data_IF_905765129343
#
_entry.id   IF_905765129343
#
_cell.length_a   1.000
_cell.length_b   1.000
_cell.length_c   1.000
_cell.angle_alpha   90.00
_cell.angle_beta   90.00
_cell.angle_gamma   90.00
#
_symmetry.space_group_name_H-M   'P 1'
#
loop_
_entity.id
_entity.type
_entity.pdbx_description
1 polymer ?
#
# COMPACT_ATOMS: atom_id res chain seq x y z
N UNK A 1 -3.80 -10.14 -36.44
CA UNK A 1 -4.23 -11.39 -36.24
C UNK A 1 -3.84 -11.57 -34.62
N UNK A 2 -4.68 -10.75 -33.96
CA UNK A 2 -3.88 -11.46 -32.35
C UNK A 2 -4.66 -12.69 -32.44
N UNK A 3 -3.33 -13.87 -32.16
CA UNK A 3 -3.53 -15.16 -31.65
C UNK A 3 -3.23 -15.75 -30.00
N UNK A 4 -4.37 -15.66 -29.70
CA UNK A 4 -4.72 -16.55 -28.54
C UNK A 4 -3.76 -17.80 -28.43
N UNK A 5 -2.55 -17.43 -27.70
CA UNK A 5 -2.25 -19.31 -26.39
C UNK A 5 -3.36 -19.55 -25.29
N UNK A 6 -4.23 -20.33 -25.66
CA UNK A 6 -4.28 -20.93 -24.63
C UNK A 6 -3.78 -22.36 -24.03
N UNK A 7 -3.09 -21.45 -22.69
CA UNK A 7 -2.77 -22.14 -21.80
C UNK A 7 -3.64 -22.82 -20.65
N UNK A 8 -4.28 -23.62 -20.42
CA UNK A 8 -4.84 -24.61 -19.46
C UNK A 8 -4.41 -24.16 -17.66
N UNK A 9 -4.88 -23.60 -16.69
CA UNK A 9 -4.33 -24.03 -15.66
C UNK A 9 -5.07 -22.34 -14.94
N UNK A 10 -6.06 -22.26 -14.44
CA UNK A 10 -6.00 -21.50 -13.19
C UNK A 10 -6.32 -20.16 -14.25
N UNK A 11 -7.82 -19.78 -14.51
CA UNK A 11 -8.23 -18.24 -14.81
C UNK A 11 -8.20 -17.65 -13.18
N UNK A 12 -7.32 -17.04 -13.12
CA UNK A 12 -6.87 -15.86 -12.70
C UNK A 12 -7.38 -14.74 -13.70
N UNK A 13 -8.09 -14.11 -13.47
CA UNK A 13 -8.85 -12.95 -13.82
C UNK A 13 -7.00 -12.11 -14.29
N UNK A 14 -6.89 -11.75 -15.81
CA UNK A 14 -5.84 -11.25 -16.23
C UNK A 14 -6.14 -9.74 -16.04
N UNK A 15 -5.41 -9.06 -14.58
CA UNK A 15 -5.90 -7.82 -14.13
C UNK A 15 -4.80 -7.40 -15.12
N UNK A 16 -5.66 -6.65 -16.56
CA UNK A 16 -4.87 -5.22 -17.21
C UNK A 16 -4.75 -3.84 -16.62
N UNK A 17 -3.36 -3.83 -16.01
CA UNK A 17 -3.07 -2.73 -15.44
C UNK A 17 -1.99 -1.98 -15.94
N UNK A 18 -2.62 -0.44 -16.35
CA UNK A 18 -2.06 0.91 -16.89
C UNK A 18 -0.61 0.97 -15.99
N UNK A 19 0.43 1.30 -16.34
CA UNK A 19 1.85 1.58 -15.38
C UNK A 19 1.72 2.84 -15.01
N UNK A 20 0.98 4.14 -15.66
CA UNK A 20 0.70 5.19 -15.26
C UNK A 20 -0.63 5.02 -14.12
N UNK A 21 -1.72 4.69 -14.34
CA UNK A 21 -2.65 4.09 -13.04
C UNK A 21 -2.53 3.67 -11.88
N UNK A 22 -1.09 2.55 -11.89
CA UNK A 22 0.04 2.23 -11.15
C UNK A 22 0.62 3.58 -10.27
N UNK A 23 1.36 4.05 -11.11
CA UNK A 23 2.17 5.25 -10.34
C UNK A 23 0.83 6.28 -9.60
N UNK A 24 -0.16 6.35 -10.21
CA UNK A 24 -1.27 7.43 -9.87
C UNK A 24 -2.09 6.53 -8.52
N UNK A 25 -2.31 4.97 -8.17
CA UNK A 25 -2.21 4.37 -6.93
C UNK A 25 -0.96 4.72 -6.29
N UNK A 26 0.51 4.59 -6.70
CA UNK A 26 1.51 4.86 -5.37
C UNK A 26 1.56 6.01 -5.17
N UNK A 27 0.91 7.31 -5.58
CA UNK A 27 0.81 8.50 -5.25
C UNK A 27 0.09 8.84 -3.80
N UNK A 28 -0.74 7.65 -4.07
CA UNK A 28 -2.36 8.49 -3.49
C UNK A 28 -1.70 7.25 -2.31
N UNK A 29 -1.05 6.43 -2.01
CA UNK A 29 -0.83 5.90 -0.96
C UNK A 29 0.24 6.45 -0.30
N UNK A 30 1.18 7.29 -0.96
CA UNK A 30 2.13 8.02 -0.63
C UNK A 30 1.37 8.80 0.38
N UNK A 31 0.50 9.44 0.03
CA UNK A 31 -0.23 11.15 1.10
C UNK A 31 -1.30 9.86 1.75
N UNK A 32 -1.40 9.03 1.52
CA UNK A 32 -2.63 8.28 3.23
C UNK A 32 -1.06 7.79 3.83
N UNK A 33 0.04 7.88 3.66
CA UNK A 33 1.08 7.07 4.39
C UNK A 33 1.35 8.20 5.08
N UNK A 34 1.73 9.48 4.17
CA UNK A 34 2.50 10.80 5.02
C UNK A 34 1.29 11.71 6.12
N UNK A 35 -0.19 11.42 5.78
CA UNK A 35 -1.18 11.98 6.76
C UNK A 35 -1.00 10.90 8.32
N UNK A 36 -1.06 9.74 8.22
CA UNK A 36 -0.81 8.62 8.97
C UNK A 36 0.13 8.89 9.90
N UNK A 37 1.15 9.46 9.11
CA UNK A 37 2.52 9.44 9.78
C UNK A 37 2.65 11.06 10.63
N UNK A 38 2.17 11.70 10.01
CA UNK A 38 2.49 12.84 10.53
C UNK A 38 1.35 13.43 11.82
N UNK A 39 -0.01 13.13 10.86
CA UNK A 39 -1.24 13.43 12.18
C UNK A 39 -1.91 12.02 12.90
N UNK A 40 -1.79 11.13 12.38
CA UNK A 40 -2.57 10.00 12.86
C UNK A 40 -1.73 9.71 13.96
N UNK A 41 -0.44 9.20 13.87
CA UNK A 41 0.28 8.69 15.04
C UNK A 41 0.76 9.49 15.54
N UNK A 42 1.13 10.70 15.91
CA UNK A 42 1.29 11.48 17.16
C UNK A 42 0.54 11.76 17.74
N UNK A 43 -1.17 11.84 17.19
CA UNK A 43 -2.53 12.25 17.93
C UNK A 43 -2.62 11.06 18.76
N UNK A 44 -2.27 9.63 18.91
CA UNK A 44 -2.79 8.44 18.68
C UNK A 44 -1.88 8.47 20.43
N UNK A 45 -0.64 8.31 19.88
CA UNK A 45 0.55 8.66 21.15
C UNK A 45 0.40 9.34 22.03
N UNK A 46 -0.28 10.89 21.59
CA UNK A 46 -0.61 11.48 22.65
C UNK A 46 -2.58 11.23 23.57
N UNK A 47 -3.37 10.98 22.88
CA UNK A 47 -4.18 10.63 23.40
C UNK A 47 -3.75 8.89 24.46
N UNK A 48 -2.93 8.57 24.45
CA UNK A 48 -2.55 7.23 25.41
C UNK A 48 -2.04 7.78 26.18
N UNK A 49 -1.33 8.91 26.64
CA UNK A 49 -0.84 9.44 27.69
C UNK A 49 -1.51 10.67 28.46
N UNK A 50 -2.90 10.91 28.28
CA UNK A 50 -3.51 11.75 28.77
C UNK A 50 -4.60 10.71 30.07
N UNK A 51 -3.69 11.66 31.43
CA UNK A 51 -4.45 11.25 32.55
C UNK A 51 -5.54 12.38 32.99
N UNK A 52 -6.40 12.38 32.06
CA UNK A 52 -8.02 13.12 32.94
C UNK A 52 -8.23 12.44 32.99
N UNK A 53 -8.91 11.51 33.29
CA UNK A 53 -10.31 10.70 33.98
C UNK A 53 -9.11 9.60 34.78
N UNK A 54 -9.43 10.34 36.06
CA UNK A 54 -8.28 8.59 37.21
C UNK A 54 -9.76 8.63 38.06
N UNK A 55 -10.76 8.32 37.78
CA UNK A 55 -11.85 7.86 38.12
C UNK A 55 -12.92 7.67 37.89
N UNK A 56 -14.44 7.18 38.40
CA UNK A 56 -15.57 6.91 38.46
C UNK A 56 -15.78 5.91 36.81
N UNK A 57 -17.07 6.71 36.59
CA UNK A 57 -17.72 6.24 34.76
C UNK A 57 -16.81 6.66 33.78
N UNK A 58 -16.42 7.94 33.96
CA UNK A 58 -15.29 8.39 32.88
C UNK A 58 -14.17 7.39 32.33
N UNK A 59 -12.98 7.01 33.66
CA UNK A 59 -12.41 5.74 33.53
C UNK A 59 -12.44 4.79 32.73
N UNK A 60 -13.82 4.26 33.09
CA UNK A 60 -14.16 3.30 32.23
C UNK A 60 -14.27 3.18 30.84
N UNK A 61 -14.49 4.48 30.19
CA UNK A 61 -14.74 5.45 29.11
C UNK A 61 -13.40 5.56 28.52
N UNK A 62 -12.68 5.33 29.51
CA UNK A 62 -11.08 5.94 28.56
C UNK A 62 -10.54 4.19 28.68
N UNK A 63 -10.83 3.34 29.25
CA UNK A 63 -10.17 1.78 28.59
C UNK A 63 -10.25 1.40 27.49
N UNK A 64 -11.22 2.01 26.24
CA UNK A 64 -11.41 1.78 25.19
C UNK A 64 -10.68 2.59 24.14
N UNK A 65 -10.02 3.69 24.81
CA UNK A 65 -8.95 4.14 24.29
C UNK A 65 -7.08 2.90 23.67
N UNK A 66 -6.73 2.65 24.18
CA UNK A 66 -5.95 1.69 23.97
C UNK A 66 -5.94 0.83 22.50
N UNK A 67 -6.89 -0.09 22.72
CA UNK A 67 -7.80 -0.88 21.87
C UNK A 67 -7.83 0.38 20.38
N UNK A 68 -8.20 1.33 20.33
CA UNK A 68 -8.76 1.85 19.27
C UNK A 68 -7.03 2.84 19.11
N UNK A 69 -6.57 2.88 19.70
CA UNK A 69 -5.00 3.25 19.25
C UNK A 69 -4.56 2.40 18.62
N UNK A 70 -4.45 1.09 19.02
CA UNK A 70 -3.72 -0.56 18.21
C UNK A 70 -4.30 -0.65 16.81
N UNK A 71 -5.55 -0.45 17.02
CA UNK A 71 -6.32 -0.43 15.56
C UNK A 71 -5.82 0.61 14.79
N UNK A 72 -5.43 1.82 14.89
CA UNK A 72 -4.82 2.47 13.80
C UNK A 72 -3.76 2.25 13.70
N UNK A 73 -2.78 2.06 14.74
CA UNK A 73 -1.47 1.07 14.47
C UNK A 73 -1.35 0.28 13.32
N UNK A 74 -2.18 -1.08 13.39
CA UNK A 74 -2.78 -1.67 12.37
C UNK A 74 -2.68 -1.35 11.20
N UNK A 75 -4.08 -0.29 11.32
CA UNK A 75 -3.94 0.47 9.70
C UNK A 75 -3.06 1.06 9.17
N UNK A 76 -2.37 1.58 9.84
CA UNK A 76 -0.57 2.42 9.71
C UNK A 76 0.27 1.00 8.60
N UNK A 77 0.12 0.08 9.47
CA UNK A 77 1.39 -1.28 9.02
C UNK A 77 0.38 -1.98 7.35
N UNK A 78 -0.67 -1.71 8.12
CA UNK A 78 -1.07 -2.84 6.26
C UNK A 78 -1.24 -1.45 5.47
N UNK A 79 -1.20 0.07 5.37
CA UNK A 79 -1.08 0.81 4.56
C UNK A 79 0.72 0.90 4.00
N UNK A 80 1.43 0.73 4.77
CA UNK A 80 2.91 0.49 4.67
C UNK A 80 3.08 -0.81 3.33
N UNK A 81 2.48 -2.10 4.37
CA UNK A 81 2.49 -2.92 3.60
C UNK A 81 2.25 -3.12 2.15
N UNK A 82 0.92 -2.78 2.18
CA UNK A 82 0.14 -2.28 0.60
C UNK A 82 1.03 -1.27 -0.24
N UNK A 83 1.67 -0.43 0.12
CA UNK A 83 2.29 0.39 -0.42
C UNK A 83 3.68 -0.10 -0.90
N UNK A 84 4.53 -1.03 -0.26
CA UNK A 84 5.52 -1.72 -0.39
C UNK A 84 5.19 -2.86 -1.49
N UNK A 85 4.47 -3.63 -1.68
CA UNK A 85 3.69 -4.27 -2.49
C UNK A 85 3.12 -3.49 -3.74
N UNK A 86 2.82 -2.62 -3.93
CA UNK A 86 2.26 -2.03 -5.30
C UNK A 86 3.66 -1.62 -6.08
N UNK A 87 4.84 -0.64 -4.97
CA UNK A 87 5.84 -0.37 -5.97
C UNK A 87 6.51 -1.25 -6.18
N UNK A 88 6.61 -2.27 -5.20
CA UNK A 88 7.58 -3.48 -6.12
C UNK A 88 7.13 -3.97 -7.51
N UNK A 89 5.47 -3.79 -7.44
CA UNK A 89 5.16 -4.69 -8.82
C UNK A 89 5.63 -2.90 -10.05
N UNK A 90 5.59 -2.02 -9.49
CA UNK A 90 6.31 -0.94 -10.46
C UNK A 90 7.50 -1.19 -11.00
N UNK A 91 8.46 -1.53 -10.31
CA UNK A 91 9.58 -1.74 -9.90
C UNK A 91 10.03 -3.08 -11.44
N UNK A 92 8.93 -3.67 -11.20
CA UNK A 92 9.09 -5.00 -11.58
C UNK A 92 8.67 -4.90 -13.22
N UNK A 93 7.46 -3.88 -13.99
CA UNK A 93 7.26 -3.34 -14.66
C UNK A 93 8.26 -3.10 -15.57
N UNK A 94 8.99 -1.95 -14.67
CA UNK A 94 10.10 -0.74 -15.56
C UNK A 94 10.67 -2.28 -16.14
N UNK A 95 11.39 -2.90 -14.93
CA UNK A 95 12.69 -3.76 -15.36
C UNK A 95 11.73 -4.90 -16.52
N UNK A 96 11.04 -5.17 -17.02
CA UNK A 96 10.47 -6.01 -17.72
C UNK A 96 10.69 -4.81 -18.76
N UNK A 97 10.01 -4.48 -18.98
CA UNK A 97 9.70 -3.59 -20.21
C UNK A 97 11.09 -3.07 -20.59
N UNK A 98 12.57 -2.94 -19.58
CA UNK A 98 13.67 -2.62 -20.43
C UNK A 98 14.48 -3.83 -20.96
N UNK A 99 14.13 -4.78 -19.96
CA UNK A 99 14.82 -6.09 -20.85
C UNK A 99 14.20 -6.72 -21.86
N UNK A 100 12.80 -6.31 -22.17
CA UNK A 100 11.93 -6.70 -23.44
C UNK A 100 13.24 -5.48 -24.73
N UNK A 101 12.65 -4.26 -24.12
CA UNK A 101 13.68 -3.74 -25.07
C UNK A 101 15.20 -4.14 -25.34
N UNK A 102 15.87 -4.23 -24.91
CA UNK A 102 16.96 -4.51 -24.92
C UNK A 102 17.24 -5.84 -25.39
N UNK A 103 15.93 -6.81 -25.61
CA UNK A 103 16.04 -8.42 -26.40
C UNK A 103 15.36 -7.80 -28.03
N UNK A 104 14.78 -6.52 -28.07
CA UNK A 104 14.01 -6.06 -29.25
C UNK A 104 15.38 -5.56 -29.75
N UNK A 105 16.07 -4.56 -29.54
CA UNK A 105 17.53 -4.18 -29.97
C UNK A 105 18.13 -4.91 -30.60
N UNK A 106 18.72 -6.38 -29.54
CA UNK A 106 19.78 -7.33 -29.79
C UNK A 106 19.23 -7.85 -31.23
N UNK A 107 17.94 -8.32 -31.18
CA UNK A 107 17.49 -9.00 -32.13
C UNK A 107 17.28 -8.13 -34.02
N UNK A 108 17.15 -6.69 -33.73
CA UNK A 108 17.18 -5.68 -34.94
C UNK A 108 19.10 -5.52 -35.19
N UNK A 109 19.33 -6.44 -34.62
CA UNK A 109 21.19 -6.14 -35.20
C UNK A 109 21.27 -4.39 -34.74
N UNK A 110 20.89 -3.67 -34.23
CA UNK A 110 21.17 -2.20 -34.37
C UNK A 110 22.00 -1.91 -32.86
#
# INVERSE_FOLDING_TARGET
MLRELAGDGGSGVLISMDPDELTTIIQYLKKISEELQQNAVPNIEKFGNLEYYTAGKAKKAMEVYPKANEKILDLVENYERASSLVYDILIKMIQTDQTIAEQIIAKLGV
#
